data_IF_328178789881
#
_entry.id   IF_328178789881
#
_cell.length_a   1.000
_cell.length_b   1.000
_cell.length_c   1.000
_cell.angle_alpha   90.00
_cell.angle_beta   90.00
_cell.angle_gamma   90.00
#
_symmetry.space_group_name_H-M   'P 1'
#
loop_
_entity.id
_entity.type
_entity.pdbx_description
1 polymer ?
#
# COMPACT_ATOMS: atom_id res chain seq x y z
N UNK A 1 -10.70 1.72 47.11
CA UNK A 1 -11.27 2.01 46.49
C UNK A 1 -10.61 1.95 45.41
N UNK A 2 -9.80 1.72 44.08
CA UNK A 2 -8.73 2.00 43.67
C UNK A 2 -9.58 2.53 42.28
N UNK A 3 -9.57 4.33 42.53
CA UNK A 3 -10.13 4.84 40.82
C UNK A 3 -9.36 4.15 39.89
N UNK A 4 -9.86 3.43 38.84
CA UNK A 4 -9.93 3.21 37.49
C UNK A 4 -9.40 4.76 36.89
N UNK A 5 -7.92 4.53 36.44
CA UNK A 5 -7.61 5.79 35.92
C UNK A 5 -7.98 5.86 34.45
N UNK A 6 -9.53 6.41 33.86
CA UNK A 6 -9.79 6.95 32.86
C UNK A 6 -8.73 6.74 31.75
N UNK A 7 -8.33 5.96 31.10
CA UNK A 7 -7.19 6.13 30.47
C UNK A 7 -7.82 6.55 29.01
N UNK A 8 -7.90 8.05 28.69
CA UNK A 8 -7.89 8.53 27.69
C UNK A 8 -7.34 8.14 26.45
N UNK A 9 -7.78 7.28 25.79
CA UNK A 9 -6.84 7.03 24.48
C UNK A 9 -7.62 7.87 23.71
N UNK A 10 -6.82 9.11 23.11
CA UNK A 10 -7.05 9.76 21.54
C UNK A 10 -6.78 9.24 20.91
N UNK A 11 -7.69 8.73 19.89
CA UNK A 11 -7.58 8.11 18.83
C UNK A 11 -7.34 8.96 17.74
N UNK A 12 -6.01 9.56 17.07
CA UNK A 12 -5.85 10.72 15.79
C UNK A 12 -5.78 9.70 14.29
N UNK A 13 -7.07 10.76 13.84
CA UNK A 13 -7.16 10.16 12.52
C UNK A 13 -5.90 10.17 11.92
N UNK A 14 -5.76 8.93 10.85
CA UNK A 14 -4.63 8.68 10.25
C UNK A 14 -4.65 9.27 8.50
N UNK A 15 -3.97 10.12 7.88
CA UNK A 15 -3.59 10.25 6.53
C UNK A 15 -3.18 9.19 6.70
N UNK A 16 -4.10 8.50 4.73
CA UNK A 16 -3.36 7.78 3.73
C UNK A 16 -2.86 8.14 2.54
N UNK A 17 -1.41 7.68 2.01
CA UNK A 17 -1.48 7.50 0.42
C UNK A 17 -1.96 6.02 0.59
N UNK A 18 -2.83 6.17 -1.19
CA UNK A 18 -3.39 4.96 -1.82
C UNK A 18 -2.88 5.09 -3.82
N UNK A 19 -2.45 4.38 -3.78
CA UNK A 19 -2.42 4.20 -5.49
C UNK A 19 -2.22 2.93 -6.03
N UNK A 20 -1.99 2.18 -7.14
CA UNK A 20 -2.12 1.12 -7.99
C UNK A 20 -0.41 1.20 -8.43
N UNK A 21 -0.02 -0.06 -8.78
CA UNK A 21 1.13 -0.12 -9.18
C UNK A 21 0.52 -1.67 -10.31
N UNK A 22 0.87 -1.13 -11.40
CA UNK A 22 0.84 -2.29 -12.52
C UNK A 22 2.08 -3.14 -12.67
N UNK A 23 1.76 -4.41 -12.67
CA UNK A 23 2.83 -5.11 -13.05
C UNK A 23 2.45 -6.85 -14.13
N UNK A 24 3.09 -7.24 -14.26
CA UNK A 24 2.98 -8.60 -14.66
C UNK A 24 3.96 -9.71 -14.62
N UNK A 25 3.24 -10.96 -14.94
CA UNK A 25 4.25 -12.65 -15.03
C UNK A 25 3.76 -13.14 -16.34
N UNK A 26 4.99 -13.84 -16.55
CA UNK A 26 4.72 -13.99 -17.83
C UNK A 26 5.03 -13.41 -19.32
N UNK A 27 3.78 -13.16 -19.62
CA UNK A 27 3.73 -11.75 -20.70
C UNK A 27 2.98 -10.58 -20.14
N UNK A 28 3.12 -9.80 -20.69
CA UNK A 28 2.17 -8.33 -20.35
C UNK A 28 0.38 -8.33 -20.45
N UNK A 29 0.06 -10.06 -20.74
CA UNK A 29 -1.31 -9.43 -21.56
C UNK A 29 -1.90 -10.43 -19.44
N UNK A 30 -1.07 -10.89 -19.19
CA UNK A 30 -1.26 -11.18 -17.93
C UNK A 30 -0.69 -10.19 -16.53
N UNK A 31 -1.78 -9.41 -16.23
CA UNK A 31 -1.45 -8.14 -15.66
C UNK A 31 -2.32 -8.47 -14.31
N UNK A 32 -1.02 -8.09 -13.13
CA UNK A 32 -1.00 -8.02 -11.86
C UNK A 32 -0.81 -6.57 -11.46
N UNK A 33 -1.81 -5.87 -10.62
CA UNK A 33 -1.83 -4.63 -9.92
C UNK A 33 -2.15 -5.14 -8.73
N UNK A 34 -0.78 -4.43 -8.27
CA UNK A 34 -0.71 -4.08 -6.37
C UNK A 34 -1.51 -3.00 -6.31
N UNK A 35 -2.35 -2.73 -5.06
CA UNK A 35 -3.30 -1.79 -4.49
C UNK A 35 -2.67 -2.09 -3.05
N UNK A 36 -2.63 -0.78 -2.80
CA UNK A 36 -1.78 -0.53 -1.26
C UNK A 36 -2.44 1.11 -1.15
N UNK A 37 -2.21 0.77 0.41
CA UNK A 37 -2.04 2.05 1.15
C UNK A 37 -1.15 2.56 2.11
N UNK A 38 -0.08 3.69 2.22
CA UNK A 38 0.62 3.67 3.05
C UNK A 38 0.18 4.91 4.21
N UNK A 39 0.51 5.28 5.39
CA UNK A 39 0.30 6.02 6.16
C UNK A 39 1.20 7.19 5.69
N UNK A 40 0.65 8.50 5.19
CA UNK A 40 0.98 9.83 4.57
C UNK A 40 2.39 10.09 5.49
N UNK A 41 2.29 10.59 7.32
CA UNK A 41 3.38 10.75 8.29
C UNK A 41 4.38 9.66 8.46
N UNK A 42 4.61 8.26 7.91
CA UNK A 42 5.30 7.69 8.41
C UNK A 42 6.12 7.28 7.47
N UNK A 43 5.32 6.79 6.07
CA UNK A 43 5.45 5.92 4.59
C UNK A 43 5.40 4.49 5.44
N UNK A 44 4.80 4.47 6.60
CA UNK A 44 4.47 2.67 7.04
C UNK A 44 3.85 2.14 5.66
N UNK A 45 3.42 1.34 5.18
CA UNK A 45 2.63 0.11 4.48
C UNK A 45 1.40 -0.28 6.02
N UNK A 46 0.21 -0.03 5.00
CA UNK A 46 -0.48 -0.20 6.05
C UNK A 46 -1.23 -1.59 5.63
N UNK A 47 -1.77 -1.76 4.65
CA UNK A 47 -2.18 -2.93 3.69
C UNK A 47 -2.31 -2.55 2.38
N UNK A 48 -2.34 -3.87 1.76
CA UNK A 48 -2.31 -3.93 0.18
C UNK A 48 -2.87 -5.55 -0.48
N UNK A 49 -3.20 -5.43 -1.72
CA UNK A 49 -3.54 -6.71 -2.50
C UNK A 49 -3.31 -6.40 -3.70
N UNK A 50 -3.78 -7.87 -4.28
CA UNK A 50 -3.11 -7.95 -5.40
C UNK A 50 -4.36 -8.11 -6.17
N UNK A 51 -4.45 -7.82 -7.58
CA UNK A 51 -5.47 -8.35 -8.38
C UNK A 51 -5.46 -7.55 -9.79
N UNK A 52 -6.59 -7.40 -10.47
CA UNK A 52 -6.70 -6.50 -11.61
C UNK A 52 -6.86 -4.78 -11.25
N UNK A 53 -7.08 -4.16 -12.23
CA UNK A 53 -7.62 -2.72 -12.27
C UNK A 53 -9.03 -2.37 -11.66
N UNK A 54 -10.02 -3.70 -11.59
CA UNK A 54 -11.28 -3.02 -11.29
C UNK A 54 -11.43 -3.09 -10.49
N UNK A 55 -12.31 -2.25 -9.73
CA UNK A 55 -12.93 -1.85 -8.55
C UNK A 55 -13.15 -2.73 -7.17
N UNK A 56 -13.31 -3.74 -7.56
CA UNK A 56 -13.56 -4.70 -6.51
C UNK A 56 -12.37 -4.97 -5.83
N UNK A 57 -10.89 -4.73 -6.34
CA UNK A 57 -9.78 -4.58 -5.27
C UNK A 57 -9.88 -3.23 -4.09
N UNK A 58 -10.02 -2.39 -4.90
CA UNK A 58 -9.82 -0.60 -4.04
C UNK A 58 -11.13 -1.14 -3.03
N UNK A 59 -12.13 -1.98 -3.10
CA UNK A 59 -13.25 -2.61 -2.35
C UNK A 59 -12.47 -3.69 -1.04
N UNK A 60 -11.74 -4.59 -1.77
CA UNK A 60 -10.34 -5.40 -1.01
C UNK A 60 -10.00 -4.67 -0.46
N UNK A 61 -9.15 -3.57 -0.31
CA UNK A 61 -8.28 -2.85 -0.06
C UNK A 61 -9.15 -2.10 1.52
N UNK A 62 -9.73 -1.43 0.94
CA UNK A 62 -10.65 -0.84 2.03
C UNK A 62 -11.15 -1.49 3.40
N UNK A 63 -11.57 -2.97 2.72
CA UNK A 63 -11.81 -4.35 3.92
C UNK A 63 -10.77 -4.00 4.81
N UNK A 64 -9.64 -4.59 4.65
CA UNK A 64 -8.55 -4.58 4.96
C UNK A 64 -8.10 -3.78 5.79
N UNK A 65 -8.29 -2.30 5.25
CA UNK A 65 -8.16 -1.07 6.41
C UNK A 65 -8.92 -0.45 7.32
N UNK A 66 -10.63 -1.56 7.27
CA UNK A 66 -11.12 -1.03 8.47
C UNK A 66 -10.92 -1.22 9.79
N UNK A 67 -9.88 -1.76 10.34
CA UNK A 67 -8.74 -1.53 11.71
C UNK A 67 -8.72 -0.24 12.06
N UNK A 68 -8.37 0.26 10.78
CA UNK A 68 -7.65 1.90 11.14
C UNK A 68 -8.27 3.17 10.76
N UNK A 69 -8.00 4.31 11.72
CA UNK A 69 -9.16 5.40 12.07
C UNK A 69 -8.86 6.29 11.04
N UNK A 70 -8.98 5.74 9.50
CA UNK A 70 -8.59 6.91 8.69
C UNK A 70 -9.49 7.90 8.52
N UNK A 71 -8.76 8.82 8.45
CA UNK A 71 -9.94 10.19 8.66
C UNK A 71 -9.43 11.07 7.18
N UNK A 72 -8.40 10.86 6.42
CA UNK A 72 -7.85 11.06 5.52
C UNK A 72 -7.35 10.72 4.08
N UNK A 73 -7.88 10.32 3.03
CA UNK A 73 -6.62 9.60 2.20
C UNK A 73 -6.17 10.26 0.71
N UNK A 74 -5.15 10.65 0.14
CA UNK A 74 -4.81 11.13 -0.44
C UNK A 74 -4.70 10.44 -2.13
N UNK A 75 -5.19 10.05 -3.13
CA UNK A 75 -5.17 9.61 -4.06
C UNK A 75 -4.85 10.10 -5.49
N UNK A 76 -4.40 9.30 -6.46
CA UNK A 76 -4.89 10.40 -7.96
C UNK A 76 -5.72 10.67 -8.11
N UNK A 77 -6.23 10.97 -9.49
CA UNK A 77 -7.39 11.19 -10.14
C UNK A 77 -8.52 9.98 -10.47
N UNK A 78 -8.03 8.88 -10.70
CA UNK A 78 -8.24 7.56 -10.86
C UNK A 78 -9.66 7.31 -10.60
N UNK A 79 -11.10 7.24 -11.20
CA UNK A 79 -12.67 7.27 -10.61
C UNK A 79 -12.47 6.06 -9.99
N UNK A 80 -11.93 4.91 -9.67
CA UNK A 80 -11.87 4.06 -8.57
C UNK A 80 -12.10 4.61 -7.53
N UNK A 81 -11.46 5.60 -6.65
CA UNK A 81 -11.32 6.47 -5.64
C UNK A 81 -12.44 6.98 -5.37
N UNK A 82 -12.92 8.06 -6.32
CA UNK A 82 -13.90 8.83 -6.40
C UNK A 82 -15.36 8.09 -6.12
N UNK A 83 -15.08 7.02 -6.52
CA UNK A 83 -16.72 6.04 -6.29
C UNK A 83 -16.49 5.55 -5.29
N UNK A 84 -15.49 5.05 -4.70
CA UNK A 84 -15.70 3.85 -3.63
C UNK A 84 -15.53 5.11 -2.56
N UNK A 85 -14.74 6.23 -2.19
CA UNK A 85 -14.32 7.08 -0.97
C UNK A 85 -15.16 8.04 -1.01
N UNK A 86 -15.76 8.49 0.61
CA UNK A 86 -16.22 9.17 0.91
C UNK A 86 -15.99 10.71 0.25
N UNK A 87 -16.64 11.70 -0.46
CA UNK A 87 -16.23 13.23 -0.84
C UNK A 87 -15.06 13.91 0.49
N UNK A 88 -15.57 13.87 1.36
CA UNK A 88 -15.13 14.49 2.76
C UNK A 88 -13.75 13.93 2.81
N UNK A 89 -13.41 12.88 2.80
CA UNK A 89 -12.63 12.15 3.37
C UNK A 89 -10.96 11.82 1.83
N UNK A 90 -11.70 12.16 0.57
CA UNK A 90 -10.81 11.80 -0.21
C UNK A 90 -10.11 13.12 -0.71
N UNK A 91 -9.08 13.21 -1.67
CA UNK A 91 -8.14 14.33 -1.46
C UNK A 91 -7.54 14.04 -2.65
N UNK A 92 -8.17 14.24 -3.90
CA UNK A 92 -7.68 13.99 -5.30
C UNK A 92 -6.42 14.80 -5.35
N UNK A 93 -5.70 13.93 -6.39
CA UNK A 93 -4.59 14.97 -7.34
C UNK A 93 -3.00 14.24 -6.88
N UNK A 94 -2.28 14.81 -7.21
CA UNK A 94 -0.85 14.03 -7.62
C UNK A 94 0.27 14.57 -6.15
N UNK A 95 -0.28 15.95 -5.70
CA UNK A 95 0.41 16.88 -5.14
C UNK A 95 0.85 16.17 -3.79
N UNK A 96 0.07 15.22 -3.16
CA UNK A 96 0.45 14.29 -1.85
C UNK A 96 0.23 12.75 -1.84
N UNK A 97 0.58 12.27 -3.22
CA UNK A 97 0.77 10.88 -3.29
C UNK A 97 2.12 10.75 -3.74
N UNK A 98 3.19 11.84 -3.31
CA UNK A 98 4.90 11.73 -4.00
C UNK A 98 5.30 10.51 -2.99
N UNK A 99 5.24 9.89 -1.57
CA UNK A 99 5.35 9.06 -1.27
C UNK A 99 5.30 7.55 -1.11
N UNK A 100 4.14 7.39 -2.30
CA UNK A 100 3.73 6.05 -2.63
C UNK A 100 4.40 6.12 -3.63
N UNK A 101 4.39 7.01 -4.90
CA UNK A 101 4.73 6.95 -6.06
C UNK A 101 6.45 6.60 -5.89
N UNK A 102 6.81 7.53 -4.60
CA UNK A 102 8.48 6.93 -4.71
C UNK A 102 8.82 5.42 -3.94
N UNK A 103 7.69 5.17 -3.13
CA UNK A 103 7.86 3.24 -2.92
C UNK A 103 7.66 2.91 -4.13
N UNK A 104 6.74 2.95 -5.33
CA UNK A 104 6.38 2.38 -6.57
C UNK A 104 7.65 2.43 -6.94
N UNK A 105 8.80 3.50 -7.23
CA UNK A 105 10.17 3.06 -7.80
C UNK A 105 10.85 2.32 -7.05
N UNK A 106 10.82 2.66 -5.62
CA UNK A 106 11.49 1.73 -4.84
C UNK A 106 11.23 0.20 -5.10
N UNK A 107 9.73 -0.09 -5.41
CA UNK A 107 9.59 -1.58 -5.57
C UNK A 107 9.99 -1.82 -6.79
N UNK A 108 10.99 -1.00 -8.35
CA UNK A 108 10.65 -1.90 -9.25
C UNK A 108 12.32 -1.76 -9.47
N UNK A 109 12.91 -0.65 -8.69
CA UNK A 109 14.25 -1.02 -8.47
C UNK A 109 14.81 -1.86 -7.56
N UNK A 110 14.27 -2.31 -6.16
CA UNK A 110 14.91 -3.27 -5.85
C UNK A 110 14.61 -4.72 -5.80
N UNK A 111 13.34 -4.67 -6.49
CA UNK A 111 13.12 -6.19 -7.28
C UNK A 111 13.26 -6.57 -8.81
N UNK A 112 14.26 -7.40 -8.81
CA UNK A 112 14.58 -7.34 -10.21
C UNK A 112 13.51 -8.35 -11.13
N UNK A 113 12.51 -8.42 -10.56
CA UNK A 113 11.47 -9.21 -11.77
C UNK A 113 10.50 -7.78 -12.07
N UNK A 114 10.72 -6.98 -11.20
CA UNK A 114 9.81 -5.80 -11.88
C UNK A 114 10.59 -4.27 -12.60
N UNK A 115 11.95 -4.58 -13.01
CA UNK A 115 12.99 -3.70 -13.37
C UNK A 115 12.54 -3.80 -14.35
N UNK A 116 12.68 -2.91 -15.70
CA UNK A 116 12.63 -2.94 -16.98
C UNK A 116 14.03 -3.12 -17.61
N UNK A 117 13.86 -3.88 -18.77
CA UNK A 117 14.88 -4.64 -19.32
C UNK A 117 15.76 -5.66 -18.65
N UNK A 118 15.49 -6.44 -17.55
CA UNK A 118 15.71 -7.22 -17.50
C UNK A 118 15.12 -8.72 -17.94
N UNK A 119 15.95 -9.86 -17.89
CA UNK A 119 15.58 -11.07 -17.81
C UNK A 119 15.00 -11.71 -16.91
N UNK A 120 15.33 -11.45 -15.48
CA UNK A 120 14.61 -12.01 -14.85
C UNK A 120 13.38 -10.90 -14.57
N UNK A 121 12.25 -12.12 -15.48
CA UNK A 121 10.92 -12.09 -15.48
C UNK A 121 9.88 -13.19 -14.62
N UNK A 122 8.91 -12.57 -14.07
CA UNK A 122 8.28 -13.31 -13.70
C UNK A 122 7.49 -14.61 -14.39
N UNK A 123 7.60 -15.78 -14.25
CA UNK A 123 6.55 -17.35 -15.01
C UNK A 123 5.12 -17.22 -13.99
N UNK A 124 5.04 -16.95 -13.01
CA UNK A 124 4.01 -17.84 -12.43
C UNK A 124 3.72 -16.34 -11.48
N UNK A 125 2.16 -16.65 -11.48
CA UNK A 125 1.42 -15.49 -10.62
C UNK A 125 1.55 -15.31 -9.37
N UNK A 126 1.60 -16.55 -8.48
CA UNK A 126 2.17 -16.72 -7.68
C UNK A 126 2.94 -16.54 -6.74
N UNK A 127 3.96 -17.09 -7.37
CA UNK A 127 5.65 -16.67 -7.17
C UNK A 127 5.69 -14.90 -7.25
N UNK A 128 4.95 -14.38 -8.02
CA UNK A 128 5.02 -13.32 -8.68
C UNK A 128 4.91 -12.33 -7.07
N UNK A 129 3.32 -12.66 -7.05
CA UNK A 129 2.74 -11.86 -5.71
C UNK A 129 3.72 -11.79 -4.41
N UNK A 130 3.80 -13.40 -4.23
CA UNK A 130 4.90 -13.81 -2.88
C UNK A 130 6.04 -12.82 -2.85
N UNK A 131 6.90 -12.90 -4.22
CA UNK A 131 8.19 -12.20 -3.76
C UNK A 131 7.61 -10.63 -3.55
N UNK A 132 7.03 -10.32 -4.28
CA UNK A 132 6.03 -8.69 -4.20
C UNK A 132 6.14 -8.07 -2.70
N UNK A 133 4.72 -9.01 -1.67
CA UNK A 133 4.65 -9.21 -0.91
C UNK A 133 5.76 -9.61 0.27
N UNK A 134 6.36 -10.21 -0.16
CA UNK A 134 7.57 -10.72 0.92
C UNK A 134 8.65 -9.06 0.96
N UNK A 135 8.69 -8.78 0.10
CA UNK A 135 9.64 -8.03 0.00
C UNK A 135 8.89 -6.60 0.54
N UNK A 136 7.77 -6.11 0.10
CA UNK A 136 6.71 -4.84 1.70
C UNK A 136 7.15 -5.78 2.57
N UNK A 137 6.66 -6.58 3.43
CA UNK A 137 6.87 -7.34 4.79
C UNK A 137 7.63 -6.68 5.63
N UNK A 138 9.66 -7.13 4.55
CA UNK A 138 10.70 -7.27 4.68
C UNK A 138 11.06 -5.79 5.04
N UNK A 139 10.70 -5.34 3.69
CA UNK A 139 11.90 -3.98 3.57
C UNK A 139 11.21 -2.66 4.13
N UNK A 140 9.47 -2.83 3.93
CA UNK A 140 9.01 -1.78 4.38
C UNK A 140 8.59 -1.79 6.00
N UNK A 141 8.30 -2.80 6.52
CA UNK A 141 8.01 -3.12 7.93
C UNK A 141 8.86 -3.79 8.70
N UNK A 142 10.42 -4.22 8.11
CA UNK A 142 11.23 -4.45 8.50
C UNK A 142 12.36 -3.07 9.45
N UNK A 143 11.80 -1.97 8.98
CA UNK A 143 12.33 -0.63 9.09
C UNK A 143 11.41 -0.35 10.21
N UNK A 144 10.52 -0.75 10.96
CA UNK A 144 9.72 -0.35 12.00
C UNK A 144 10.45 -1.79 13.38
N UNK A 145 11.46 -2.61 12.97
CA UNK A 145 12.00 -3.00 14.11
C UNK A 145 13.23 -2.78 13.74
N UNK A 146 14.31 -1.83 14.10
CA UNK A 146 15.29 -1.79 14.15
C UNK A 146 16.26 -3.10 15.19
N UNK A 147 16.32 -3.91 13.74
CA UNK A 147 17.02 -5.34 14.83
C UNK A 147 18.28 -4.89 14.95
N UNK A 148 19.16 -4.02 15.35
CA UNK A 148 20.17 -3.61 15.50
C UNK A 148 19.96 -3.37 17.13
N UNK A 149 18.81 -2.79 17.59
CA UNK A 149 18.76 -2.71 18.90
C UNK A 149 18.32 -3.59 19.87
N UNK A 150 18.29 -4.91 19.09
CA UNK A 150 18.19 -6.12 19.80
C UNK A 150 18.91 -7.58 19.87
N UNK A 151 20.03 -6.94 19.11
CA UNK A 151 21.05 -7.50 19.09
C UNK A 151 22.09 -7.05 19.97
#
# INVERSE_FOLDING_TARGET
>A
MRKESDIDVEIRPIATEMDEMWSYYHDKSHQVWLWWAIDHETNVPLAYTFGTREHKYLDELLSLLEPFPIGRVYADNNYAYQDKLPPDKLVSGKKNTQKIERDHLTLRTRIKRLCRKTICFSKNKDVHTAVIGTFINIFFFGRLFDLSTIL
#
